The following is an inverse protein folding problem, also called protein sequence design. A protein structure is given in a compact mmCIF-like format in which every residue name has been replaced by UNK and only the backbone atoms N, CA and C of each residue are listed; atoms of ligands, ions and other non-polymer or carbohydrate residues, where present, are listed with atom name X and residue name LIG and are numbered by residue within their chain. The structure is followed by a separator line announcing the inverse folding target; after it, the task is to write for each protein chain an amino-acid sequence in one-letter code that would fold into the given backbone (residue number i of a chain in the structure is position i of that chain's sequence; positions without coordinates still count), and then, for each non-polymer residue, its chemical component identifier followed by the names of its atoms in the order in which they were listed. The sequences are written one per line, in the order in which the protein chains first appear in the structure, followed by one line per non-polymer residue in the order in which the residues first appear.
data_IF_084720349597
#
_entry.id   IF_084720349597
#
_cell.length_a   1.000
_cell.length_b   1.000
_cell.length_c   1.000
_cell.angle_alpha   90.00
_cell.angle_beta   90.00
_cell.angle_gamma   90.00
#
_symmetry.space_group_name_H-M   'P 1'
#
loop_
_entity.id
_entity.type
_entity.pdbx_description
1 polymer ?
#
# COMPACT_ATOMS: atom_id res chain seq x y z
N UNK A 1 33.52 18.34 -21.18
CA UNK A 1 32.60 18.54 -20.43
C UNK A 1 31.27 17.55 -21.38
N UNK A 2 30.52 16.98 -20.92
CA UNK A 2 29.47 15.68 -21.77
C UNK A 2 28.40 16.79 -22.06
N UNK A 3 27.95 17.08 -22.81
CA UNK A 3 26.80 17.83 -23.55
C UNK A 3 25.41 17.15 -22.99
N UNK A 4 24.48 18.00 -22.33
CA UNK A 4 23.43 17.10 -21.87
C UNK A 4 22.59 17.13 -22.71
N UNK A 5 22.81 16.29 -23.89
CA UNK A 5 22.01 16.41 -25.41
C UNK A 5 20.78 15.61 -24.90
N UNK A 6 20.50 14.79 -23.80
CA UNK A 6 19.77 13.14 -23.15
C UNK A 6 18.69 13.96 -23.04
N UNK A 7 19.34 15.38 -22.10
CA UNK A 7 18.09 15.99 -21.53
C UNK A 7 16.82 16.70 -22.17
N UNK A 8 17.64 17.61 -23.45
CA UNK A 8 17.35 18.41 -24.28
C UNK A 8 16.65 17.51 -25.34
N UNK A 9 16.54 16.61 -25.67
CA UNK A 9 16.01 15.57 -26.31
C UNK A 9 14.73 15.05 -25.83
N UNK A 10 14.81 14.85 -24.57
CA UNK A 10 14.16 14.44 -23.46
C UNK A 10 12.54 15.57 -23.82
N UNK A 11 13.45 16.36 -23.31
CA UNK A 11 12.37 17.78 -23.04
C UNK A 11 11.44 18.19 -24.30
N UNK A 12 12.30 18.12 -25.32
CA UNK A 12 11.72 17.66 -26.89
C UNK A 12 10.34 16.99 -27.05
N UNK A 13 10.82 15.73 -26.76
CA UNK A 13 9.64 14.86 -26.84
C UNK A 13 8.85 14.92 -26.05
N UNK A 14 8.92 15.11 -25.03
CA UNK A 14 7.58 15.25 -23.83
C UNK A 14 7.28 17.03 -24.60
N UNK A 15 7.27 17.73 -24.66
CA UNK A 15 7.38 18.82 -25.46
C UNK A 15 5.53 18.30 -26.85
N UNK A 16 6.54 17.74 -27.19
CA UNK A 16 5.36 17.18 -28.87
C UNK A 16 4.55 15.84 -27.97
N UNK A 17 4.80 15.58 -27.28
CA UNK A 17 3.78 14.41 -26.88
C UNK A 17 3.48 15.02 -25.86
N UNK A 18 3.08 15.65 -25.09
CA UNK A 18 2.44 16.35 -23.85
C UNK A 18 0.70 16.37 -24.89
N UNK A 19 0.12 15.44 -24.43
CA UNK A 19 -1.22 16.00 -24.72
C UNK A 19 -2.16 16.57 -23.11
N UNK A 20 -2.66 17.94 -23.87
CA UNK A 20 -3.39 18.73 -22.59
C UNK A 20 -4.91 18.40 -22.41
N UNK A 21 -5.09 17.80 -21.30
CA UNK A 21 -6.13 17.24 -20.98
C UNK A 21 -6.41 18.08 -19.89
N UNK A 22 -7.72 18.72 -20.07
CA UNK A 22 -8.16 19.94 -19.20
C UNK A 22 -8.68 18.45 -18.20
N UNK A 23 -8.43 19.49 -16.80
CA UNK A 23 -9.12 19.08 -15.77
C UNK A 23 -10.88 19.37 -15.59
N UNK A 24 -11.70 18.32 -16.40
CA UNK A 24 -12.79 18.69 -16.32
C UNK A 24 -13.53 17.98 -15.06
N UNK A 25 -13.58 18.88 -14.26
CA UNK A 25 -14.60 19.01 -12.91
C UNK A 25 -16.31 17.76 -13.09
N UNK A 26 -15.86 17.01 -13.82
CA UNK A 26 -17.20 16.42 -14.33
C UNK A 26 -17.34 14.51 -14.08
N UNK A 27 -18.03 14.23 -13.38
CA UNK A 27 -18.42 13.06 -13.34
C UNK A 27 -19.91 12.76 -13.61
N UNK A 28 -19.61 10.96 -13.60
CA UNK A 28 -20.51 10.47 -13.85
C UNK A 28 -22.13 9.85 -13.24
N UNK A 29 -22.87 9.70 -13.16
CA UNK A 29 -23.84 9.15 -12.04
C UNK A 29 -23.94 7.43 -12.49
N UNK A 30 -24.85 7.06 -11.84
CA UNK A 30 -24.56 5.59 -11.60
C UNK A 30 -25.85 5.43 -13.09
N UNK A 31 -26.45 6.48 -13.57
CA UNK A 31 -27.13 6.36 -14.56
C UNK A 31 -26.66 6.97 -16.12
N UNK A 32 -25.04 6.87 -15.68
CA UNK A 32 -24.09 7.98 -17.04
C UNK A 32 -24.56 8.95 -17.62
N UNK A 33 -25.44 9.80 -16.71
CA UNK A 33 -25.46 11.46 -16.63
C UNK A 33 -24.35 11.90 -16.26
N UNK A 34 -24.31 12.74 -17.17
CA UNK A 34 -23.41 13.70 -16.69
C UNK A 34 -23.69 15.50 -15.61
N UNK A 35 -22.54 14.77 -14.75
CA UNK A 35 -22.85 15.83 -13.38
C UNK A 35 -21.63 16.85 -13.82
N UNK A 36 -21.99 18.11 -13.81
CA UNK A 36 -20.95 19.37 -13.90
C UNK A 36 -21.45 20.29 -12.31
N UNK A 37 -22.43 20.25 -11.80
CA UNK A 37 -23.06 21.14 -10.50
C UNK A 37 -21.92 20.51 -9.30
N UNK A 38 -21.16 21.55 -8.11
CA UNK A 38 -20.46 21.09 -7.27
C UNK A 38 -21.65 20.69 -6.33
N UNK A 39 -22.44 20.49 -5.84
CA UNK A 39 -23.61 20.07 -4.90
C UNK A 39 -23.69 18.52 -5.41
N UNK A 40 -23.79 18.34 -6.82
CA UNK A 40 -24.72 16.85 -7.46
C UNK A 40 -22.88 16.06 -7.72
N UNK A 41 -21.77 16.38 -6.87
CA UNK A 41 -20.44 16.26 -7.59
C UNK A 41 -20.47 15.52 -6.13
N UNK A 42 -20.48 16.22 -5.20
CA UNK A 42 -20.33 15.89 -3.75
C UNK A 42 -21.17 14.74 -3.25
N UNK A 43 -22.45 14.87 -3.79
CA UNK A 43 -23.67 14.09 -3.30
C UNK A 43 -23.19 12.99 -3.59
N UNK A 44 -22.90 12.68 -5.10
CA UNK A 44 -22.78 11.12 -5.79
C UNK A 44 -21.16 10.84 -5.24
N UNK A 45 -20.31 11.49 -4.44
CA UNK A 45 -18.93 10.95 -3.43
C UNK A 45 -19.22 10.36 -2.37
N UNK A 46 -20.44 11.01 -1.75
CA UNK A 46 -21.00 10.39 -0.58
C UNK A 46 -21.81 9.02 -0.74
N UNK A 47 -23.02 9.46 -1.77
CA UNK A 47 -23.20 7.93 -2.15
C UNK A 47 -22.14 6.78 -2.57
N UNK A 48 -21.30 6.95 -3.12
CA UNK A 48 -20.10 6.56 -3.58
C UNK A 48 -19.31 5.72 -2.46
N UNK A 49 -18.98 6.82 -1.92
CA UNK A 49 -18.43 5.90 -0.78
C UNK A 49 -19.39 5.21 0.46
N UNK A 50 -20.86 5.28 0.70
CA UNK A 50 -21.66 4.78 1.39
C UNK A 50 -21.62 3.50 0.99
N UNK A 51 -21.66 3.19 -0.89
CA UNK A 51 -22.10 1.56 -1.01
C UNK A 51 -20.80 1.45 -0.74
N UNK A 52 -19.51 1.83 -0.98
CA UNK A 52 -18.39 1.14 -0.66
C UNK A 52 -17.90 0.40 0.63
N UNK A 53 -18.55 1.02 1.54
CA UNK A 53 -18.32 1.14 2.95
C UNK A 53 -19.63 0.31 3.29
N UNK A 54 -21.06 0.46 2.68
CA UNK A 54 -22.22 -0.35 3.26
C UNK A 54 -21.90 -1.78 2.93
N UNK A 55 -21.64 -2.77 1.93
CA UNK A 55 -20.76 -3.80 1.18
C UNK A 55 -20.05 -4.61 2.70
N UNK A 56 -19.67 -4.09 3.07
CA UNK A 56 -18.64 -4.22 4.42
C UNK A 56 -19.02 -4.06 5.89
N UNK A 57 -20.08 -4.02 5.97
CA UNK A 57 -21.11 -4.46 7.49
C UNK A 57 -22.02 -4.96 7.01
N UNK A 58 -21.79 -6.75 8.22
CA UNK A 58 -20.87 -6.51 9.17
C UNK A 58 -20.84 -8.54 9.27
N UNK A 59 -19.61 -9.02 8.82
CA UNK A 59 -19.96 -10.60 9.72
C UNK A 59 -18.24 -10.93 8.97
N UNK A 60 -17.81 -11.07 7.61
CA UNK A 60 -16.70 -11.67 7.28
C UNK A 60 -15.11 -10.88 7.33
N UNK A 61 -15.60 -9.39 7.14
CA UNK A 61 -14.31 -8.52 7.21
C UNK A 61 -13.99 -8.04 8.65
N UNK A 62 -14.66 -8.51 9.62
CA UNK A 62 -14.27 -8.14 10.80
C UNK A 62 -13.61 -9.64 10.95
N UNK A 63 -13.82 -10.41 11.48
CA UNK A 63 -13.08 -11.60 10.99
C UNK A 63 -11.58 -12.00 10.19
N UNK A 64 -11.93 -11.58 8.95
CA UNK A 64 -10.57 -11.37 8.34
C UNK A 64 -9.65 -10.41 8.42
N UNK A 65 -9.88 -9.03 9.40
CA UNK A 65 -9.29 -8.03 10.17
C UNK A 65 -8.44 -8.49 11.38
N UNK A 66 -9.14 -8.91 12.07
CA UNK A 66 -9.00 -9.51 13.36
C UNK A 66 -8.09 -10.96 13.41
N UNK A 67 -8.35 -11.74 12.47
CA UNK A 67 -7.64 -12.85 11.75
C UNK A 67 -6.26 -12.21 11.24
N UNK A 68 -6.04 -10.95 10.41
CA UNK A 68 -4.92 -10.07 10.46
C UNK A 68 -4.44 -9.66 11.45
N UNK A 69 -4.80 -8.85 12.71
CA UNK A 69 -4.71 -8.66 13.37
C UNK A 69 -3.56 -9.40 14.85
N UNK A 70 -4.48 -10.43 14.91
CA UNK A 70 -3.10 -11.48 15.22
C UNK A 70 -2.10 -11.30 13.62
N UNK A 71 -1.60 -10.71 13.94
CA UNK A 71 0.13 -10.96 14.06
C UNK A 71 0.12 -11.99 15.48
N UNK A 72 -0.44 -13.38 14.36
CA UNK A 72 0.30 -14.65 15.04
C UNK A 72 1.90 -14.02 14.55
N UNK A 73 2.29 -13.33 15.60
CA UNK A 73 3.40 -13.87 16.37
C UNK A 73 3.20 -15.35 16.51
N UNK A 74 3.81 -16.38 15.43
CA UNK A 74 3.10 -17.61 15.97
C UNK A 74 4.56 -17.83 17.41
N UNK A 75 3.86 -17.77 18.14
CA UNK A 75 4.24 -18.46 19.55
C UNK A 75 4.77 -20.20 19.32
N UNK A 76 5.11 -20.52 18.17
CA UNK A 76 5.94 -21.55 17.98
C UNK A 76 6.86 -21.41 19.01
N UNK A 77 6.58 -21.68 19.81
CA UNK A 77 8.01 -22.40 20.99
C UNK A 77 9.13 -23.12 20.10
N UNK A 78 10.27 -22.86 20.14
CA UNK A 78 11.42 -23.04 19.17
C UNK A 78 11.01 -25.00 19.32
N UNK A 79 11.66 -25.66 18.56
CA UNK A 79 11.76 -27.46 18.80
C UNK A 79 13.11 -27.65 19.42
N UNK A 80 13.34 -28.31 20.32
CA UNK A 80 14.24 -28.81 21.08
C UNK A 80 15.69 -29.20 19.95
N UNK A 81 15.35 -29.49 18.73
CA UNK A 81 16.08 -29.69 17.47
C UNK A 81 16.76 -28.28 16.89
N UNK A 82 16.40 -27.49 17.32
CA UNK A 82 16.20 -26.22 16.53
C UNK A 82 17.32 -25.52 17.37
N UNK A 83 17.26 -25.29 18.59
CA UNK A 83 17.47 -24.78 20.09
C UNK A 83 19.29 -25.54 19.83
N UNK A 84 19.29 -26.80 19.58
CA UNK A 84 20.21 -27.73 19.89
C UNK A 84 21.27 -27.32 18.86
N UNK A 85 20.46 -27.46 17.45
CA UNK A 85 21.01 -27.00 16.13
C UNK A 85 22.16 -25.25 16.27
N UNK A 86 20.88 -24.27 16.45
CA UNK A 86 21.59 -22.98 17.09
C UNK A 86 22.54 -23.34 17.90
N UNK A 87 22.54 -23.62 18.81
CA UNK A 87 23.70 -23.62 19.92
C UNK A 87 25.11 -24.06 19.34
N UNK A 88 25.07 -25.16 18.40
CA UNK A 88 25.52 -25.67 17.94
C UNK A 88 26.28 -25.42 16.33
N UNK A 89 25.98 -24.19 16.14
CA UNK A 89 26.06 -23.05 15.12
C UNK A 89 26.82 -21.87 15.75
N UNK A 90 26.99 -21.65 16.74
CA UNK A 90 27.95 -20.52 17.25
C UNK A 90 28.98 -21.05 17.41
N UNK A 91 29.82 -19.97 16.76
CA UNK A 91 31.51 -19.79 16.94
C UNK A 91 31.56 -19.65 18.12
N UNK A 92 32.90 -20.86 18.70
CA UNK A 92 33.84 -20.76 19.74
C UNK A 92 34.55 -19.39 19.98
N UNK A 93 34.84 -19.41 21.44
CA UNK A 93 35.72 -17.94 21.40
C UNK A 93 35.26 -16.55 21.18
N UNK A 94 33.87 -16.24 21.08
CA UNK A 94 33.35 -15.45 21.08
C UNK A 94 33.22 -14.35 22.29
N UNK A 95 33.72 -12.79 22.75
CA UNK A 95 33.80 -12.25 23.85
C UNK A 95 32.42 -12.27 25.04
N UNK A 96 32.68 -12.74 25.96
CA UNK A 96 31.04 -12.12 26.57
C UNK A 96 30.57 -11.05 26.49
N UNK A 97 28.88 -10.92 26.54
CA UNK A 97 28.20 -9.36 26.53
C UNK A 97 28.23 -8.59 27.86
N UNK A 98 27.73 -7.20 27.65
CA UNK A 98 27.50 -6.60 28.67
C UNK A 98 27.40 -7.27 29.83
N UNK A 99 26.56 -8.25 29.59
CA UNK A 99 25.91 -9.17 31.07
C UNK A 99 26.98 -9.99 31.73
N UNK A 100 27.86 -10.09 31.23
CA UNK A 100 28.99 -10.93 31.14
C UNK A 100 28.88 -11.89 31.36
N UNK A 101 27.96 -12.69 30.16
CA UNK A 101 27.59 -14.06 30.06
C UNK A 101 28.08 -14.24 28.73
#
# INVERSE_FOLDING_TARGET
MKENRSREMYEEIKNITKTFQPRLGVIKDEKGNILTESKQIVDRWKRYCEKMYSSDSTADQQEKLEETREDKEINLLPLRSEIEWAIGSLKDGKSPGCDDI
#
